data_IF_808647501319
#
_entry.id   IF_808647501319
#
_cell.length_a   1.000
_cell.length_b   1.000
_cell.length_c   1.000
_cell.angle_alpha   90.00
_cell.angle_beta   90.00
_cell.angle_gamma   90.00
#
_symmetry.space_group_name_H-M   'P 1'
#
loop_
_entity.id
_entity.type
_entity.pdbx_description
1 polymer ?
#
# COMPACT_ATOMS: atom_id res chain seq x y z
N UNK A 1 -44.74 -55.62 4.14
CA UNK A 1 -43.36 -55.78 3.45
C UNK A 1 -43.71 -54.46 3.27
N UNK A 2 -42.23 -53.74 3.44
CA UNK A 2 -41.74 -52.01 3.56
C UNK A 2 -40.77 -52.19 2.46
N UNK A 3 -41.73 -51.32 1.64
CA UNK A 3 -41.00 -50.57 -0.13
C UNK A 3 -40.01 -49.55 0.44
N UNK A 4 -38.74 -50.01 0.79
CA UNK A 4 -37.48 -49.27 1.13
C UNK A 4 -37.59 -48.12 -1.03
N UNK A 5 -37.82 -46.93 -0.73
CA UNK A 5 -37.96 -46.35 -1.69
C UNK A 5 -36.54 -45.56 -1.48
N UNK A 6 -35.56 -46.22 -2.48
CA UNK A 6 -34.25 -45.72 -3.27
C UNK A 6 -34.42 -44.07 -3.63
N UNK A 7 -33.53 -42.91 -2.91
CA UNK A 7 -33.26 -41.87 -3.35
C UNK A 7 -32.48 -42.06 -4.30
N UNK A 8 -32.72 -41.42 -5.95
CA UNK A 8 -31.75 -41.96 -6.92
C UNK A 8 -31.26 -40.51 -6.77
N UNK A 9 -30.15 -40.10 -6.25
CA UNK A 9 -29.40 -39.39 -6.41
C UNK A 9 -28.81 -38.85 -7.69
N UNK A 10 -29.78 -38.32 -8.43
CA UNK A 10 -29.02 -37.48 -9.70
C UNK A 10 -27.71 -37.02 -9.83
N UNK A 11 -26.71 -37.78 -10.31
CA UNK A 11 -25.23 -37.31 -10.28
C UNK A 11 -25.50 -36.13 -11.46
N UNK A 12 -24.68 -34.69 -10.55
CA UNK A 12 -24.72 -33.54 -11.43
C UNK A 12 -23.34 -34.12 -12.41
N UNK A 13 -24.24 -32.98 -13.95
CA UNK A 13 -23.18 -33.51 -14.99
C UNK A 13 -21.97 -32.54 -14.77
N UNK A 14 -20.67 -32.31 -15.22
CA UNK A 14 -19.56 -31.84 -15.28
C UNK A 14 -19.68 -30.48 -15.27
N UNK A 15 -21.08 -29.75 -16.54
CA UNK A 15 -21.48 -28.41 -16.46
C UNK A 15 -21.88 -27.57 -15.23
N UNK A 16 -23.33 -28.50 -14.70
CA UNK A 16 -23.57 -28.20 -13.51
C UNK A 16 -22.65 -27.97 -11.81
N UNK A 17 -21.58 -28.75 -12.31
CA UNK A 17 -20.80 -28.43 -10.60
C UNK A 17 -19.99 -27.60 -10.87
N UNK A 18 -19.38 -26.92 -12.57
CA UNK A 18 -18.58 -26.15 -13.07
C UNK A 18 -19.24 -25.01 -12.61
N UNK A 19 -20.57 -24.45 -13.16
CA UNK A 19 -21.56 -23.42 -12.75
C UNK A 19 -21.81 -23.41 -11.23
N UNK A 20 -22.09 -24.25 -10.07
CA UNK A 20 -22.12 -24.21 -8.73
C UNK A 20 -20.48 -23.72 -8.33
N UNK A 21 -19.22 -24.43 -8.96
CA UNK A 21 -18.09 -23.38 -8.56
C UNK A 21 -17.97 -22.51 -8.34
N UNK A 22 -18.50 -21.70 -9.84
CA UNK A 22 -18.05 -20.09 -10.51
C UNK A 22 -19.24 -19.16 -9.28
N UNK A 23 -20.75 -20.10 -9.05
CA UNK A 23 -21.47 -19.34 -8.21
C UNK A 23 -20.63 -18.85 -6.92
N UNK A 24 -20.09 -20.29 -6.30
CA UNK A 24 -19.77 -20.26 -4.98
C UNK A 24 -18.51 -19.35 -4.90
N UNK A 25 -18.14 -19.42 -6.30
CA UNK A 25 -16.19 -18.49 -5.97
C UNK A 25 -16.95 -16.91 -6.25
N UNK A 26 -17.80 -16.61 -6.63
CA UNK A 26 -18.70 -15.15 -6.97
C UNK A 26 -19.02 -14.57 -5.98
N UNK A 27 -19.93 -15.73 -5.35
CA UNK A 27 -20.60 -15.64 -3.63
C UNK A 27 -19.35 -15.13 -2.50
N UNK A 28 -18.17 -15.67 -2.72
CA UNK A 28 -17.46 -15.77 -2.28
C UNK A 28 -16.62 -14.52 -2.24
N UNK A 29 -16.34 -13.89 -3.30
CA UNK A 29 -16.00 -12.75 -3.42
C UNK A 29 -16.56 -11.75 -3.00
N UNK A 30 -17.80 -11.61 -3.55
CA UNK A 30 -18.47 -10.28 -2.82
C UNK A 30 -18.53 -10.62 -1.37
N UNK A 31 -18.60 -11.67 -0.78
CA UNK A 31 -18.78 -11.87 0.79
C UNK A 31 -17.28 -10.83 1.08
N UNK A 32 -16.04 -11.27 0.96
CA UNK A 32 -14.46 -10.94 0.88
C UNK A 32 -14.34 -9.18 0.44
N UNK A 33 -15.26 -8.53 -0.42
CA UNK A 33 -15.69 -7.49 -0.40
C UNK A 33 -16.19 -6.23 0.40
N UNK A 34 -16.78 -7.10 0.46
CA UNK A 34 -17.80 -6.46 2.00
C UNK A 34 -17.09 -6.51 2.99
N UNK A 35 -16.77 -7.39 3.67
CA UNK A 35 -15.98 -7.94 4.61
C UNK A 35 -14.50 -6.23 4.69
N UNK A 36 -14.03 -6.40 3.25
CA UNK A 36 -12.54 -5.36 3.15
C UNK A 36 -13.03 -4.05 3.79
N UNK A 37 -14.42 -3.54 2.70
CA UNK A 37 -14.99 -2.30 2.89
C UNK A 37 -15.31 -2.41 3.81
N UNK A 38 -16.03 -2.96 4.92
CA UNK A 38 -16.77 -2.74 6.69
C UNK A 38 -14.94 -2.64 7.28
N UNK A 39 -13.99 -3.81 6.86
CA UNK A 39 -12.88 -3.17 7.43
C UNK A 39 -12.17 -1.98 7.68
N UNK A 40 -12.24 -1.57 5.99
CA UNK A 40 -11.44 -0.16 5.89
C UNK A 40 -12.17 0.71 6.18
N UNK A 41 -13.47 1.00 6.62
CA UNK A 41 -14.40 1.81 6.91
C UNK A 41 -14.46 1.98 8.12
N UNK A 42 -14.18 0.66 9.46
CA UNK A 42 -13.97 0.78 10.42
C UNK A 42 -12.55 1.13 11.17
N UNK A 43 -11.51 0.80 10.15
CA UNK A 43 -9.91 1.25 10.32
C UNK A 43 -10.41 3.15 9.98
N UNK A 44 -10.94 3.48 8.90
CA UNK A 44 -10.96 4.65 9.23
C UNK A 44 -11.76 5.96 10.18
N UNK A 45 -12.46 5.52 10.55
CA UNK A 45 -12.93 6.06 11.73
C UNK A 45 -12.66 5.96 12.73
N UNK A 46 -11.64 4.50 13.08
CA UNK A 46 -11.15 4.29 14.24
C UNK A 46 -9.92 5.58 14.06
N UNK A 47 -8.80 6.01 13.20
CA UNK A 47 -8.22 6.53 12.68
C UNK A 47 -8.48 8.32 13.07
N UNK A 48 -9.57 8.25 12.62
CA UNK A 48 -9.82 9.86 12.85
C UNK A 48 -10.70 10.11 14.35
N UNK A 49 -10.30 8.88 15.11
CA UNK A 49 -11.07 9.39 16.65
C UNK A 49 -12.20 8.99 17.08
N UNK A 50 -13.29 8.86 15.94
CA UNK A 50 -14.68 8.35 16.59
C UNK A 50 -15.20 7.48 16.99
N UNK A 51 -14.06 6.30 16.66
CA UNK A 51 -14.57 4.76 16.89
C UNK A 51 -14.20 4.45 18.74
N UNK A 52 -14.50 5.54 19.49
CA UNK A 52 -14.36 5.03 20.90
C UNK A 52 -13.17 4.06 22.01
N UNK A 53 -13.06 3.55 22.75
CA UNK A 53 -12.39 2.97 23.22
C UNK A 53 -11.49 2.26 22.73
N UNK A 54 -12.29 0.98 21.47
CA UNK A 54 -11.67 0.08 21.11
C UNK A 54 -11.28 0.52 19.99
N UNK A 55 -11.53 1.43 18.92
CA UNK A 55 -11.65 2.53 18.15
C UNK A 55 -9.99 2.77 18.43
N UNK A 56 -9.83 3.25 19.37
CA UNK A 56 -8.90 4.19 19.93
C UNK A 56 -7.55 3.56 20.19
N UNK A 57 -7.60 1.76 20.87
CA UNK A 57 -6.91 1.12 20.29
C UNK A 57 -6.14 0.41 19.15
N UNK A 58 -7.19 0.31 18.41
CA UNK A 58 -6.80 -0.07 17.17
C UNK A 58 -6.25 0.91 16.32
N UNK A 59 -6.83 1.84 16.36
CA UNK A 59 -5.78 3.01 16.05
C UNK A 59 -4.86 3.13 16.57
N UNK A 60 -3.98 2.87 17.73
CA UNK A 60 -2.52 3.22 18.68
C UNK A 60 -1.88 2.36 18.00
N UNK A 61 -2.46 0.78 17.63
CA UNK A 61 -1.40 -0.27 17.29
C UNK A 61 -1.59 -0.12 15.77
N UNK A 62 -2.19 0.60 15.06
CA UNK A 62 -1.74 0.97 13.25
C UNK A 62 -0.88 1.71 13.36
N UNK A 63 -1.12 2.81 14.15
CA UNK A 63 0.07 3.90 14.12
C UNK A 63 1.46 3.43 14.48
N UNK A 64 1.22 2.46 15.41
CA UNK A 64 2.17 2.29 16.15
C UNK A 64 3.13 0.91 15.22
N UNK A 65 2.37 0.74 14.20
CA UNK A 65 2.74 -0.47 13.36
C UNK A 65 3.11 0.82 11.86
N UNK A 66 2.37 1.36 11.54
CA UNK A 66 2.82 2.22 10.04
C UNK A 66 3.25 4.31 10.28
N UNK A 67 2.83 4.27 11.54
CA UNK A 67 3.00 5.80 11.77
C UNK A 67 2.25 6.96 10.89
N UNK A 68 2.63 7.57 10.30
CA UNK A 68 1.32 8.87 9.79
C UNK A 68 0.84 7.98 8.56
N UNK A 69 1.21 7.03 8.12
CA UNK A 69 1.13 5.95 6.81
C UNK A 69 -0.55 5.72 7.59
N UNK A 70 -0.37 5.09 8.67
CA UNK A 70 -1.96 4.89 9.17
C UNK A 70 -3.51 5.07 8.26
N UNK A 71 -3.38 6.89 8.54
CA UNK A 71 -4.23 7.53 8.15
C UNK A 71 -4.98 7.03 6.60
N UNK A 72 -3.99 6.73 5.41
CA UNK A 72 -3.87 6.01 3.94
C UNK A 72 -4.08 5.15 4.18
N UNK A 73 -3.69 4.00 4.79
CA UNK A 73 -3.68 2.81 4.88
C UNK A 73 -5.49 2.20 4.70
N UNK A 74 -6.25 2.40 5.14
CA UNK A 74 -7.68 2.39 5.12
C UNK A 74 -7.94 2.53 3.32
N UNK A 75 -7.59 3.62 2.74
CA UNK A 75 -7.84 3.98 1.36
C UNK A 75 -6.95 2.97 0.18
N UNK A 76 -6.19 2.54 0.74
CA UNK A 76 -4.71 1.60 0.34
C UNK A 76 -5.48 0.30 -0.03
N UNK A 77 -6.09 -0.33 1.40
CA UNK A 77 -6.37 -1.71 1.47
C UNK A 77 -7.64 -1.80 0.59
N UNK A 78 -8.46 -0.63 0.76
CA UNK A 78 -9.90 -0.51 -0.24
C UNK A 78 -9.24 -0.89 -1.93
N UNK A 79 -8.55 0.18 -2.51
CA UNK A 79 -8.43 0.19 -3.37
C UNK A 79 -7.28 -1.10 -4.14
N UNK A 80 -6.54 -1.23 -3.25
CA UNK A 80 -5.55 -2.45 -3.45
C UNK A 80 -6.53 -3.88 -3.58
N UNK A 81 -7.18 -4.03 -2.88
CA UNK A 81 -8.32 -5.20 -2.60
C UNK A 81 -8.64 -5.02 -4.04
N UNK A 82 -9.85 -3.71 -4.76
CA UNK A 82 -10.71 -3.54 -5.55
C UNK A 82 -9.81 -4.32 -6.93
N UNK A 83 -8.54 -3.60 -6.99
CA UNK A 83 -7.44 -4.02 -8.21
C UNK A 83 -6.98 -5.52 -8.42
N UNK A 84 -6.72 -5.79 -7.38
CA UNK A 84 -6.53 -7.31 -7.44
C UNK A 84 -7.97 -8.53 -7.30
N UNK A 85 -8.73 -8.26 -6.92
CA UNK A 85 -10.13 -8.90 -7.46
C UNK A 85 -10.30 -8.72 -8.97
N UNK A 86 -10.16 -7.41 -9.46
CA UNK A 86 -10.58 -6.88 -10.68
C UNK A 86 -9.55 -7.63 -11.77
N UNK A 87 -8.11 -7.73 -11.56
CA UNK A 87 -7.24 -8.43 -11.92
C UNK A 87 -6.58 -9.56 -11.72
N UNK A 88 -7.49 -10.74 -11.47
CA UNK A 88 -7.34 -11.90 -11.11
C UNK A 88 -6.41 -12.76 -12.32
N UNK A 89 -5.54 -13.34 -11.82
CA UNK A 89 -4.75 -13.99 -12.75
C UNK A 89 -4.14 -13.75 -13.44
N UNK A 90 -3.79 -12.02 -13.42
CA UNK A 90 -2.92 -11.33 -14.29
C UNK A 90 -1.37 -11.32 -13.39
N UNK A 91 0.14 -11.71 -13.59
CA UNK A 91 0.99 -11.90 -13.08
C UNK A 91 1.42 -9.99 -12.70
N UNK A 92 1.30 -9.53 -13.58
CA UNK A 92 1.20 -8.02 -13.63
C UNK A 92 0.64 -7.12 -12.58
N UNK A 93 -0.33 -7.35 -12.50
CA UNK A 93 -0.53 -6.70 -11.21
C UNK A 93 -0.67 -7.14 -9.83
N UNK A 94 -0.12 -8.81 -9.47
CA UNK A 94 0.52 -9.14 -8.59
C UNK A 94 1.69 -8.41 -8.36
N UNK A 95 2.70 -7.78 -9.43
CA UNK A 95 4.17 -7.24 -9.38
C UNK A 95 3.56 -5.69 -8.99
N UNK A 96 2.59 -5.20 -9.23
CA UNK A 96 2.28 -3.84 -8.69
C UNK A 96 1.61 -3.83 -7.72
N UNK A 97 0.93 -4.86 -6.62
CA UNK A 97 0.69 -4.86 -5.31
C UNK A 97 1.81 -5.08 -4.51
N UNK A 98 2.58 -5.71 -5.02
CA UNK A 98 3.63 -6.05 -4.46
C UNK A 98 4.85 -4.51 -4.24
N UNK A 99 5.11 -4.10 -5.42
CA UNK A 99 5.54 -2.57 -5.31
C UNK A 99 5.49 -1.68 -4.90
N UNK A 100 3.51 -1.56 -4.67
CA UNK A 100 2.87 -1.04 -4.00
C UNK A 100 3.40 -1.17 -2.26
N UNK A 101 3.34 -2.50 -2.12
CA UNK A 101 3.70 -2.66 -0.48
C UNK A 101 5.02 -2.16 -0.41
N UNK A 102 6.24 -2.60 -1.36
CA UNK A 102 7.31 -2.09 -1.28
C UNK A 102 7.27 -0.43 -1.14
N UNK A 103 6.36 0.24 -1.81
CA UNK A 103 6.34 2.01 -1.47
C UNK A 103 5.87 2.22 -0.31
N UNK A 104 4.93 1.81 0.42
CA UNK A 104 4.78 1.87 2.02
C UNK A 104 5.26 1.71 2.41
N UNK A 105 6.36 0.54 2.60
CA UNK A 105 7.48 0.02 3.47
C UNK A 105 8.14 1.18 3.59
N UNK A 106 8.86 1.50 2.12
CA UNK A 106 9.69 2.98 2.37
C UNK A 106 9.25 4.01 2.73
N UNK A 107 7.90 4.99 2.40
CA UNK A 107 7.70 6.22 2.95
C UNK A 107 7.48 5.67 4.10
N UNK A 108 6.96 4.44 5.25
CA UNK A 108 7.35 4.36 6.45
C UNK A 108 9.03 4.74 6.60
N UNK A 109 9.77 4.07 6.07
CA UNK A 109 11.14 4.71 6.07
C UNK A 109 11.57 6.06 6.02
N UNK A 110 11.23 6.65 4.91
CA UNK A 110 11.12 7.81 4.79
C UNK A 110 10.60 8.78 5.84
N UNK A 111 9.56 8.82 6.15
CA UNK A 111 8.82 9.39 7.54
C UNK A 111 9.88 9.27 9.08
N UNK A 112 10.06 8.01 9.22
CA UNK A 112 11.29 7.70 10.21
C UNK A 112 12.61 8.49 10.22
N UNK A 113 13.26 8.67 8.98
CA UNK A 113 14.35 9.74 8.77
C UNK A 113 14.21 10.67 8.83
N UNK A 114 13.00 11.37 8.63
CA UNK A 114 12.07 12.52 8.98
C UNK A 114 12.29 12.95 10.28
N UNK A 115 12.01 12.06 11.07
CA UNK A 115 11.38 12.07 12.16
C UNK A 115 12.56 12.32 13.24
N UNK A 116 13.28 10.76 12.92
CA UNK A 116 14.40 10.75 14.01
C UNK A 116 16.03 11.14 13.53
N UNK A 117 16.14 11.76 12.08
CA UNK A 117 17.21 11.91 11.62
C UNK A 117 18.22 11.32 11.73
N UNK A 118 19.48 11.53 12.45
CA UNK A 118 20.42 10.38 13.08
C UNK A 118 20.28 9.90 13.99
N UNK A 119 19.59 9.80 14.77
CA UNK A 119 19.26 9.85 16.26
C UNK A 119 18.42 7.99 15.15
N UNK A 120 19.38 7.37 16.41
CA UNK A 120 19.12 5.69 16.10
C UNK A 120 18.62 5.40 17.15
N UNK A 121 16.68 5.16 17.15
CA UNK A 121 15.46 5.10 17.90
C UNK A 121 15.73 3.51 17.88
N UNK A 122 15.37 2.73 18.81
CA UNK A 122 15.08 1.69 19.05
C UNK A 122 13.73 0.77 18.38
N UNK A 123 13.34 0.25 17.41
CA UNK A 123 12.01 -0.44 16.82
C UNK A 123 10.73 -0.20 17.68
N UNK A 124 10.97 -0.81 19.07
CA UNK A 124 9.91 -0.45 19.69
C UNK A 124 9.58 1.10 20.21
N UNK A 125 10.41 1.69 20.51
CA UNK A 125 10.63 3.25 20.55
C UNK A 125 9.85 3.81 19.67
N UNK A 126 10.19 3.44 18.45
CA UNK A 126 9.68 3.74 17.24
C UNK A 126 8.19 3.65 17.03
N UNK A 127 7.80 2.11 17.39
CA UNK A 127 6.57 2.08 17.85
C UNK A 127 5.53 2.80 19.01
N UNK A 128 6.31 3.02 20.61
CA UNK A 128 5.35 3.53 21.25
C UNK A 128 5.24 4.99 20.81
N UNK A 129 5.99 5.78 20.13
CA UNK A 129 6.25 7.38 20.10
C UNK A 129 4.97 7.47 18.80
N UNK A 130 4.95 6.73 17.47
CA UNK A 130 4.35 6.41 17.07
C UNK A 130 2.67 6.11 17.17
N UNK A 131 2.54 5.14 18.08
CA UNK A 131 1.06 4.87 18.72
C UNK A 131 0.57 5.82 19.58
N UNK A 132 1.72 6.83 20.30
CA UNK A 132 0.74 8.09 21.45
C UNK A 132 1.07 8.92 20.29
N UNK A 133 2.06 9.71 19.99
CA UNK A 133 1.99 11.18 18.75
C UNK A 133 1.60 11.36 17.98
N UNK A 134 1.15 9.73 17.17
CA UNK A 134 1.06 9.73 15.88
C UNK A 134 1.64 10.00 14.85
N UNK A 135 3.14 10.14 15.04
CA UNK A 135 4.09 10.68 14.00
C UNK A 135 4.99 9.60 13.65
N UNK A 136 6.08 9.96 13.23
CA UNK A 136 6.85 8.70 12.44
C UNK A 136 6.33 8.14 11.51
N UNK A 137 7.53 6.85 11.12
CA UNK A 137 6.99 5.58 9.95
C UNK A 137 6.47 4.75 11.16
N UNK A 138 6.28 4.81 12.14
CA UNK A 138 5.90 3.36 12.89
C UNK A 138 7.08 2.47 13.21
N UNK A 139 6.94 1.17 13.63
CA UNK A 139 7.90 0.54 13.87
C UNK A 139 8.51 -0.21 12.60
N UNK A 140 7.75 -0.08 11.73
CA UNK A 140 8.04 -0.39 10.12
C UNK A 140 9.07 0.04 9.81
N UNK A 141 9.04 1.55 9.64
CA UNK A 141 10.39 2.94 9.54
C UNK A 141 11.20 2.52 10.09
N UNK A 142 10.52 2.63 11.74
CA UNK A 142 11.95 2.40 12.52
C UNK A 142 12.72 1.27 12.43
N UNK A 143 12.47 -0.03 12.73
CA UNK A 143 13.12 -1.15 11.89
C UNK A 143 14.57 -0.67 11.23
N UNK A 144 13.57 -0.40 10.02
CA UNK A 144 14.91 -0.65 8.61
C UNK A 144 15.56 0.78 9.03
N UNK A 145 15.11 2.12 9.69
CA UNK A 145 15.91 3.00 10.09
C UNK A 145 17.07 2.91 11.04
N UNK A 146 16.90 2.26 12.08
CA UNK A 146 17.65 1.22 12.89
C UNK A 146 18.68 0.75 12.53
N UNK A 147 18.48 0.14 11.18
CA UNK A 147 19.73 -0.97 10.75
C UNK A 147 20.40 0.17 9.59
N UNK A 148 19.80 0.68 8.90
CA UNK A 148 20.08 1.59 7.70
C UNK A 148 21.19 3.12 8.45
N UNK A 149 20.71 3.56 9.47
CA UNK A 149 21.44 4.83 9.71
C UNK A 149 22.85 4.82 10.56
N UNK A 150 22.80 3.53 11.49
CA UNK A 150 24.27 2.97 11.77
C UNK A 150 25.11 2.66 10.55
N UNK A 151 24.18 1.75 9.33
CA UNK A 151 25.30 0.94 8.25
C UNK A 151 25.99 2.19 7.21
N UNK A 152 24.90 3.05 6.56
CA UNK A 152 25.23 4.37 5.43
C UNK A 152 24.96 5.21 6.37
N UNK A 153 24.83 5.76 6.92
CA UNK A 153 24.67 7.21 7.89
C UNK A 153 23.29 7.95 7.45
N UNK A 154 22.98 9.44 7.97
CA UNK A 154 21.67 9.64 7.74
C UNK A 154 21.80 9.80 6.24
N UNK A 155 22.64 10.51 5.51
CA UNK A 155 22.42 11.04 4.08
C UNK A 155 22.33 9.88 3.22
N UNK A 156 23.11 8.94 3.17
CA UNK A 156 23.08 7.29 2.54
C UNK A 156 22.11 6.54 2.56
N UNK A 157 21.21 6.64 3.99
CA UNK A 157 20.02 5.92 3.72
C UNK A 157 18.95 6.74 3.14
N UNK A 158 18.87 8.18 3.30
CA UNK A 158 17.67 9.23 2.56
C UNK A 158 18.17 8.63 0.76
N UNK A 159 19.57 8.56 0.40
CA UNK A 159 19.57 8.23 -0.99
C UNK A 159 19.46 6.85 -1.19
N UNK A 160 19.52 5.57 -0.34
CA UNK A 160 18.78 4.82 -0.68
C UNK A 160 17.03 4.48 -0.74
N UNK A 161 16.81 4.89 0.03
CA UNK A 161 15.07 5.25 0.59
C UNK A 161 14.57 5.89 -1.08
N UNK A 162 14.92 7.11 -1.14
CA UNK A 162 14.31 7.82 -2.44
C UNK A 162 14.67 6.83 -3.74
N UNK A 163 15.55 6.00 -4.01
CA UNK A 163 15.98 5.47 -5.26
C UNK A 163 15.03 3.92 -4.96
N UNK A 164 14.61 3.73 -3.97
CA UNK A 164 13.56 2.52 -3.96
C UNK A 164 12.08 3.04 -3.74
N UNK A 165 12.03 4.09 -3.40
CA UNK A 165 10.53 5.23 -3.56
C UNK A 165 10.39 5.05 -4.96
N UNK A 166 11.23 5.66 -5.99
CA UNK A 166 11.17 5.85 -7.16
C UNK A 166 11.10 4.32 -8.18
N UNK A 167 12.11 3.10 -7.59
CA UNK A 167 12.07 2.17 -8.29
C UNK A 167 10.66 1.94 -8.12
N UNK A 168 9.64 2.28 -6.91
CA UNK A 168 8.68 1.39 -6.71
C UNK A 168 7.55 1.87 -7.64
N UNK A 169 7.65 3.60 -7.45
CA UNK A 169 6.79 4.34 -7.95
C UNK A 169 6.46 3.79 -9.78
N UNK A 170 7.70 3.65 -9.97
CA UNK A 170 7.73 3.49 -11.48
C UNK A 170 7.41 1.66 -11.87
N UNK A 171 7.32 0.91 -11.02
CA UNK A 171 6.44 -0.59 -11.07
C UNK A 171 5.27 -0.33 -10.78
N UNK A 172 5.02 0.57 -10.23
CA UNK A 172 3.08 0.63 -9.68
C UNK A 172 2.30 1.04 -10.54
N UNK A 173 3.15 2.35 -11.25
CA UNK A 173 2.37 2.82 -12.71
C UNK A 173 3.04 2.23 -13.82
N UNK A 174 3.66 1.53 -13.88
CA UNK A 174 3.68 1.15 -15.28
C UNK A 174 4.60 1.35 -16.16
N UNK A 175 5.02 1.17 -17.66
CA UNK A 175 6.19 2.08 -18.75
C UNK A 175 4.84 3.05 -18.89
N UNK A 176 3.62 3.53 -18.97
CA UNK A 176 2.86 4.67 -18.80
C UNK A 176 3.39 6.08 -18.35
N UNK A 177 3.91 5.97 -16.78
CA UNK A 177 4.19 6.73 -16.27
C UNK A 177 5.83 6.92 -16.34
N UNK A 178 6.64 6.41 -17.13
CA UNK A 178 7.71 6.58 -17.55
C UNK A 178 7.96 7.57 -19.44
N UNK A 179 6.85 7.36 -19.56
CA UNK A 179 6.74 8.20 -20.67
C UNK A 179 6.07 9.19 -20.33
N UNK A 180 5.52 9.62 -19.43
CA UNK A 180 4.61 10.68 -18.77
C UNK A 180 5.76 11.75 -18.13
N UNK A 181 6.42 11.23 -17.29
CA UNK A 181 7.71 11.59 -16.98
C UNK A 181 8.99 12.25 -18.32
N UNK A 182 8.86 11.07 -18.88
CA UNK A 182 10.07 11.58 -20.16
C UNK A 182 9.26 13.07 -21.29
N UNK A 183 8.48 12.85 -21.22
CA UNK A 183 7.46 14.22 -21.80
C UNK A 183 7.19 15.42 -20.81
N UNK A 184 7.34 15.25 -19.71
CA UNK A 184 7.17 16.34 -18.79
C UNK A 184 8.54 16.78 -18.56
N UNK A 185 9.86 16.11 -18.43
CA UNK A 185 11.43 16.72 -18.35
C UNK A 185 11.35 17.10 -20.04
N UNK A 186 10.95 16.68 -21.01
CA UNK A 186 11.64 17.63 -22.09
C UNK A 186 10.45 18.84 -22.36
N UNK A 187 9.19 19.18 -21.96
CA UNK A 187 8.53 20.36 -21.70
C UNK A 187 9.45 21.39 -20.76
N UNK A 188 10.18 20.75 -19.42
CA UNK A 188 10.68 21.54 -18.19
C UNK A 188 12.43 22.18 -19.28
N UNK A 189 12.89 21.25 -19.84
CA UNK A 189 14.12 21.38 -20.48
C UNK A 189 13.68 22.15 -22.11
N UNK A 190 12.72 22.51 -22.60
CA UNK A 190 12.73 23.10 -23.46
C UNK A 190 11.83 24.65 -23.32
N UNK A 191 11.84 24.55 -22.23
CA UNK A 191 11.11 25.65 -21.59
C UNK A 191 12.42 26.49 -20.71
N UNK A 192 13.03 26.09 -20.27
CA UNK A 192 14.29 26.35 -19.81
C UNK A 192 15.18 26.63 -20.76
N UNK A 193 15.61 26.29 -21.95
CA UNK A 193 16.54 26.77 -22.91
C UNK A 193 15.81 27.62 -23.85
N UNK A 194 14.75 27.30 -24.08
CA UNK A 194 14.05 28.87 -24.32
C UNK A 194 14.00 29.83 -23.57
N UNK A 195 13.60 30.41 -22.15
CA UNK A 195 13.64 31.18 -21.24
C UNK A 195 15.57 31.78 -21.68
N UNK A 196 16.29 31.14 -21.73
CA UNK A 196 18.05 30.95 -21.81
C UNK A 196 18.14 32.09 -23.00
N UNK A 197 17.29 31.59 -24.21
CA UNK A 197 17.89 32.15 -25.64
C UNK A 197 17.45 33.20 -25.66
N UNK A 198 16.07 33.56 -24.94
CA UNK A 198 15.41 35.03 -24.93
C UNK A 198 16.00 35.99 -24.75
N UNK A 199 16.85 35.47 -22.72
CA UNK A 199 17.98 36.49 -22.25
C UNK A 199 19.47 36.41 -22.82
N UNK A 200 19.47 35.60 -24.08
CA UNK A 200 20.41 36.11 -25.09
C UNK A 200 20.50 37.09 -25.69
N UNK A 201 19.14 37.04 -26.55
CA UNK A 201 18.93 37.98 -27.43
C UNK A 201 18.64 39.43 -26.55
N UNK A 202 18.66 39.72 -25.36
CA UNK A 202 18.35 41.04 -24.57
C UNK A 202 19.89 41.09 -24.22
N UNK A 203 20.66 40.59 -24.32
CA UNK A 203 22.08 40.94 -24.28
C UNK A 203 22.97 41.65 -25.37
#
# INVERSE_FOLDING_TARGET
MATRKQSSGKRKTKKERMQEMERAEAFRREVILWGIIAVSLLLFISNIGVGGTVGGFVSSVLFGVLGIVAYVFPIFLLVGSFFMISNKGNTFAVVKIISATVFVIFICLFLSLLYYGSEVVTPFDAYLDSSRDKTSGGIIGGTIAYIFVPSFGLIGSYIIDVIVLIVSLVLVTGKSALKGMWNGGKVVYESAKETNERQKEYR
#
